data_IF_284786137504
#
_entry.id   IF_284786137504
#
_cell.length_a   1.000
_cell.length_b   1.000
_cell.length_c   1.000
_cell.angle_alpha   90.00
_cell.angle_beta   90.00
_cell.angle_gamma   90.00
#
_symmetry.space_group_name_H-M   'P 1'
#
loop_
_entity.id
_entity.type
_entity.pdbx_description
1 polymer ?
#
# COMPACT_ATOMS: atom_id res chain seq x y z
N UNK A 1 4.32 12.13 -20.80
CA UNK A 1 4.43 11.86 -19.41
C UNK A 1 4.31 10.15 -19.70
N UNK A 2 5.45 9.50 -19.12
CA UNK A 2 5.17 7.99 -18.98
C UNK A 2 4.30 7.65 -18.03
N UNK A 3 2.95 7.25 -17.90
CA UNK A 3 2.15 6.71 -16.63
C UNK A 3 2.86 5.48 -16.64
N UNK A 4 2.62 5.26 -15.11
CA UNK A 4 3.15 3.89 -14.04
C UNK A 4 2.05 2.35 -14.88
N UNK A 5 1.41 2.14 -15.44
CA UNK A 5 0.81 1.23 -15.75
C UNK A 5 1.79 0.88 -17.33
N UNK A 6 2.66 1.94 -17.84
CA UNK A 6 3.75 1.65 -19.04
C UNK A 6 4.88 1.14 -18.67
N UNK A 7 5.35 1.92 -17.63
CA UNK A 7 6.33 1.30 -16.98
C UNK A 7 6.23 0.03 -16.25
N UNK A 8 5.27 -0.41 -15.89
CA UNK A 8 5.19 -2.05 -15.28
C UNK A 8 4.85 -3.00 -16.31
N UNK A 9 3.87 -2.56 -17.12
CA UNK A 9 4.22 -3.71 -18.62
C UNK A 9 5.23 -3.62 -19.37
N UNK A 10 6.16 -2.46 -19.64
CA UNK A 10 7.48 -2.68 -19.98
C UNK A 10 8.54 -3.64 -19.48
N UNK A 11 8.40 -3.43 -17.75
CA UNK A 11 9.49 -3.95 -16.79
C UNK A 11 8.96 -5.63 -16.98
N UNK A 12 7.75 -5.57 -16.60
CA UNK A 12 7.21 -7.09 -16.97
C UNK A 12 7.43 -7.58 -18.46
N UNK A 13 7.17 -7.58 -19.73
CA UNK A 13 7.81 -7.66 -21.01
C UNK A 13 9.24 -8.26 -21.23
N UNK A 14 10.16 -6.99 -21.02
CA UNK A 14 11.99 -7.27 -20.30
C UNK A 14 12.00 -8.62 -19.34
N UNK A 15 11.33 -8.66 -18.61
CA UNK A 15 11.18 -9.96 -17.25
C UNK A 15 10.49 -10.92 -18.13
N UNK A 16 9.70 -11.64 -18.50
CA UNK A 16 9.40 -12.39 -19.24
C UNK A 16 10.33 -12.59 -21.03
N UNK A 17 10.72 -12.03 -21.35
CA UNK A 17 11.58 -11.97 -22.46
C UNK A 17 13.25 -12.28 -22.20
N UNK A 18 13.12 -12.72 -20.43
CA UNK A 18 14.23 -13.29 -20.07
C UNK A 18 15.68 -12.02 -19.21
N UNK A 19 14.92 -10.54 -19.20
CA UNK A 19 15.79 -9.44 -18.33
C UNK A 19 15.40 -9.83 -16.92
N UNK A 20 16.24 -10.71 -15.90
CA UNK A 20 15.61 -10.83 -14.75
C UNK A 20 15.85 -9.53 -13.64
N UNK A 21 16.58 -8.36 -14.28
CA UNK A 21 16.07 -7.10 -13.69
C UNK A 21 14.69 -6.37 -14.03
N UNK A 22 14.03 -7.09 -14.67
CA UNK A 22 12.64 -6.36 -14.97
C UNK A 22 12.53 -4.69 -15.32
N UNK A 23 14.18 -4.31 -16.25
CA UNK A 23 13.89 -2.95 -16.93
C UNK A 23 12.72 -2.45 -17.34
N UNK A 24 12.45 -1.17 -17.28
CA UNK A 24 11.79 -0.33 -17.71
C UNK A 24 11.99 1.20 -17.52
N UNK A 25 11.66 2.14 -19.15
CA UNK A 25 12.22 3.34 -19.04
C UNK A 25 12.25 4.11 -17.83
N UNK A 26 11.35 4.11 -16.70
CA UNK A 26 11.09 4.49 -15.16
C UNK A 26 11.26 3.53 -14.46
N UNK A 27 12.61 3.15 -13.66
CA UNK A 27 13.17 2.16 -12.81
C UNK A 27 12.25 2.69 -11.04
N UNK A 28 12.05 4.09 -10.96
CA UNK A 28 11.80 4.47 -10.37
C UNK A 28 11.00 3.71 -8.89
N UNK A 29 10.13 2.74 -9.01
CA UNK A 29 9.30 1.69 -8.50
C UNK A 29 10.00 0.78 -8.20
N UNK A 30 9.39 0.13 -6.96
CA UNK A 30 9.21 -1.47 -6.70
C UNK A 30 9.08 -2.50 -7.96
N UNK A 31 10.19 -3.41 -8.35
CA UNK A 31 10.31 -4.04 -9.50
C UNK A 31 9.13 -5.39 -9.02
N UNK A 32 8.91 -5.78 -7.79
CA UNK A 32 7.84 -6.54 -7.44
C UNK A 32 6.59 -6.64 -8.01
N UNK A 33 5.74 -5.84 -8.66
CA UNK A 33 4.73 -6.01 -9.35
C UNK A 33 5.27 -6.28 -10.83
N UNK A 34 6.28 -5.88 -11.09
CA UNK A 34 6.75 -5.95 -12.46
C UNK A 34 6.77 -7.73 -12.30
N UNK A 35 7.09 -8.02 -11.75
CA UNK A 35 7.78 -9.86 -11.18
C UNK A 35 6.12 -10.23 -11.60
N UNK A 36 5.96 -10.00 -10.66
CA UNK A 36 4.16 -10.28 -10.76
C UNK A 36 3.23 -10.52 -12.41
N UNK A 37 3.70 -9.23 -12.81
CA UNK A 37 3.04 -9.00 -14.24
C UNK A 37 3.81 -10.08 -15.40
N UNK A 38 5.12 -10.03 -14.99
CA UNK A 38 6.13 -10.65 -15.84
C UNK A 38 5.95 -12.11 -16.12
N UNK A 39 5.71 -12.74 -14.81
CA UNK A 39 5.28 -14.00 -14.48
C UNK A 39 4.41 -14.04 -15.16
N UNK A 40 3.05 -13.77 -15.39
CA UNK A 40 1.87 -13.93 -15.94
C UNK A 40 2.28 -13.69 -17.78
N UNK A 41 2.48 -12.88 -18.01
CA UNK A 41 3.28 -12.62 -19.60
C UNK A 41 4.25 -14.02 -20.14
N UNK A 42 4.87 -14.24 -18.92
CA UNK A 42 5.98 -15.31 -19.80
C UNK A 42 5.43 -16.49 -19.48
N UNK A 43 3.43 -17.41 -18.58
CA UNK A 43 2.88 -18.12 -18.46
C UNK A 43 1.95 -17.87 -20.08
N UNK A 44 1.74 -16.90 -20.22
CA UNK A 44 0.20 -16.81 -21.09
C UNK A 44 0.42 -15.44 -22.07
N UNK A 45 2.12 -15.66 -22.57
CA UNK A 45 2.22 -14.15 -23.68
C UNK A 45 1.67 -12.82 -22.65
N UNK A 46 1.79 -11.74 -23.40
CA UNK A 46 1.25 -10.17 -23.07
C UNK A 46 -0.28 -10.05 -23.51
N UNK A 47 -1.24 -10.81 -22.38
CA UNK A 47 -2.66 -11.07 -22.19
C UNK A 47 -2.99 -10.29 -20.72
N UNK A 48 -3.65 -9.05 -21.44
CA UNK A 48 -4.46 -8.14 -20.27
C UNK A 48 -5.52 -9.12 -19.58
N UNK A 49 -6.16 -9.85 -20.28
CA UNK A 49 -7.33 -10.67 -19.62
C UNK A 49 -6.86 -11.02 -18.33
N UNK A 50 -5.85 -12.26 -18.64
CA UNK A 50 -5.07 -13.07 -18.02
C UNK A 50 -4.19 -12.17 -16.59
N UNK A 51 -4.37 -10.71 -16.68
CA UNK A 51 -4.06 -10.32 -15.28
C UNK A 51 -4.97 -9.84 -15.00
N UNK A 52 -6.17 -9.18 -15.72
CA UNK A 52 -7.40 -8.46 -14.95
C UNK A 52 -8.25 -10.03 -14.18
N UNK A 53 -8.21 -11.00 -14.77
CA UNK A 53 -8.68 -12.39 -13.85
C UNK A 53 -7.85 -12.95 -12.96
N UNK A 54 -6.66 -12.93 -12.84
CA UNK A 54 -5.89 -12.97 -11.80
C UNK A 54 -6.07 -12.03 -10.86
N UNK A 55 -6.34 -10.42 -10.73
CA UNK A 55 -6.46 -9.41 -10.09
C UNK A 55 -8.24 -9.63 -9.17
N UNK A 56 -8.75 -9.77 -10.29
CA UNK A 56 -10.51 -9.65 -9.48
C UNK A 56 -10.16 -11.32 -9.12
N UNK A 57 -9.58 -12.37 -8.94
CA UNK A 57 -9.82 -13.58 -8.70
C UNK A 57 -9.03 -13.33 -6.89
N UNK A 58 -7.83 -12.22 -6.81
CA UNK A 58 -7.41 -11.94 -5.68
C UNK A 58 -7.99 -11.27 -5.03
N UNK A 59 -8.94 -10.12 -5.69
CA UNK A 59 -10.09 -9.49 -4.59
C UNK A 59 -11.12 -10.42 -4.16
N UNK A 60 -11.64 -11.47 -4.89
CA UNK A 60 -12.56 -12.35 -4.62
C UNK A 60 -11.81 -12.31 -3.30
N UNK A 61 -10.79 -13.70 -3.72
CA UNK A 61 -9.75 -14.32 -2.42
C UNK A 61 -10.01 -13.32 -1.15
N UNK A 62 -9.36 -12.23 -1.42
CA UNK A 62 -9.70 -11.01 -0.29
C UNK A 62 -10.62 -10.76 0.32
N UNK A 63 -11.48 -10.97 -0.32
CA UNK A 63 -13.15 -10.85 0.67
C UNK A 63 -13.37 -11.58 1.18
N UNK A 64 -13.06 -12.99 1.17
CA UNK A 64 -12.89 -13.57 1.57
C UNK A 64 -12.38 -14.01 3.14
N UNK A 65 -10.67 -13.69 3.29
CA UNK A 65 -9.99 -13.28 3.84
C UNK A 65 -10.49 -12.23 5.14
N UNK A 66 -11.31 -10.84 4.56
CA UNK A 66 -11.71 -10.31 5.14
C UNK A 66 -12.87 -10.85 5.96
N UNK A 67 -13.83 -11.64 5.36
CA UNK A 67 -15.03 -11.93 6.36
C UNK A 67 -14.60 -13.08 7.41
N UNK A 68 -13.18 -13.84 7.15
CA UNK A 68 -12.19 -14.78 8.36
C UNK A 68 -11.82 -13.42 9.13
N UNK A 69 -11.08 -13.16 8.78
CA UNK A 69 -10.68 -11.55 9.91
C UNK A 69 -11.59 -10.99 10.62
N UNK A 70 -12.88 -10.80 10.33
CA UNK A 70 -13.90 -10.18 10.81
C UNK A 70 -14.93 -10.67 11.77
N UNK A 71 -14.84 -12.35 11.39
CA UNK A 71 -15.44 -13.13 12.27
C UNK A 71 -14.22 -13.85 13.38
N UNK A 72 -12.90 -13.43 13.08
CA UNK A 72 -12.18 -14.03 14.60
C UNK A 72 -12.13 -12.58 15.21
N UNK A 73 -12.01 -11.01 14.62
CA UNK A 73 -11.57 -10.13 15.03
C UNK A 73 -13.52 -9.73 15.96
N UNK A 74 -14.25 -10.44 15.85
CA UNK A 74 -15.89 -9.65 15.81
C UNK A 74 -16.66 -10.66 16.14
N UNK A 75 -17.30 -11.02 15.08
CA UNK A 75 -18.06 -12.34 14.45
C UNK A 75 -18.83 -12.65 12.97
N UNK A 76 -19.36 -13.39 12.94
CA UNK A 76 -19.60 -13.61 11.78
C UNK A 76 -20.67 -12.28 11.03
N UNK A 77 -21.28 -12.06 11.34
CA UNK A 77 -22.11 -10.69 11.00
C UNK A 77 -21.12 -9.77 10.18
N UNK A 78 -20.13 -9.37 11.26
CA UNK A 78 -19.30 -8.41 10.88
C UNK A 78 -18.39 -8.93 9.93
N UNK A 79 -18.00 -9.84 10.07
CA UNK A 79 -17.16 -10.58 8.38
C UNK A 79 -17.63 -10.65 7.52
N UNK A 80 -19.52 -10.67 7.62
CA UNK A 80 -19.59 -11.07 6.41
C UNK A 80 -19.91 -9.69 5.56
N UNK A 81 -20.41 -8.71 6.73
CA UNK A 81 -20.13 -7.28 5.89
C UNK A 81 -19.16 -6.47 5.34
N UNK A 82 -17.55 -7.05 6.13
CA UNK A 82 -17.07 -6.05 5.99
C UNK A 82 -16.43 -7.22 4.21
N UNK A 83 -16.67 -8.48 3.97
CA UNK A 83 -16.84 -9.33 2.88
C UNK A 83 -17.77 -8.49 1.83
N UNK A 84 -19.04 -8.10 1.54
CA UNK A 84 -19.69 -7.61 1.29
C UNK A 84 -19.42 -6.10 0.93
N UNK A 85 -19.26 -5.20 1.93
CA UNK A 85 -18.63 -4.07 1.48
C UNK A 85 -17.36 -3.85 0.97
N UNK A 86 -16.78 -4.73 0.93
CA UNK A 86 -15.35 -5.00 -0.27
C UNK A 86 -15.42 -5.37 -1.39
N UNK A 87 -16.22 -6.70 -1.76
CA UNK A 87 -17.10 -7.30 -3.25
C UNK A 87 -17.71 -6.58 -3.98
N UNK A 88 -18.59 -5.00 -3.38
CA UNK A 88 -19.18 -4.34 -3.54
C UNK A 88 -18.21 -3.01 -3.73
N UNK A 89 -17.43 -2.36 -3.79
CA UNK A 89 -16.63 -1.29 -3.52
C UNK A 89 -16.16 -1.09 -5.20
N UNK A 90 -16.74 -0.31 -5.78
CA UNK A 90 -16.90 -0.11 -7.16
C UNK A 90 -15.16 0.66 -7.86
N UNK A 91 -14.61 1.21 -6.36
CA UNK A 91 -12.98 2.03 -6.65
C UNK A 91 -12.34 0.60 -6.36
N UNK A 92 -12.19 -0.42 -5.60
CA UNK A 92 -11.54 -1.87 -5.90
C UNK A 92 -11.81 -2.32 -6.96
N UNK A 93 -12.98 -2.50 -7.45
CA UNK A 93 -13.21 -3.42 -8.53
C UNK A 93 -12.36 -2.72 -10.00
N UNK A 94 -12.28 -1.22 -10.19
CA UNK A 94 -11.80 -0.41 -10.90
C UNK A 94 -10.39 -0.65 -11.12
N UNK A 95 -9.57 -0.85 -9.95
CA UNK A 95 -8.28 -1.33 -9.74
C UNK A 95 -7.97 -2.20 -10.34
N UNK A 96 -8.74 -3.37 -9.66
CA UNK A 96 -8.98 -4.98 -9.84
C UNK A 96 -8.71 -4.90 -11.81
N UNK A 97 -9.35 -4.02 -12.37
CA UNK A 97 -9.43 -4.14 -13.71
C UNK A 97 -8.35 -3.07 -14.95
N UNK A 98 -7.44 -2.97 -14.33
CA UNK A 98 -6.12 -1.90 -14.60
C UNK A 98 -4.77 -2.28 -14.19
N UNK A 99 -3.89 -2.66 -14.79
CA UNK A 99 -2.94 -2.62 -14.45
C UNK A 99 -1.96 -1.52 -13.46
N UNK A 100 -2.00 -1.97 -12.37
CA UNK A 100 -1.62 -0.85 -11.44
C UNK A 100 -1.27 -1.61 -9.91
N UNK A 101 -0.40 -1.52 -9.24
CA UNK A 101 0.02 -2.33 -7.88
C UNK A 101 -1.20 -2.04 -6.82
N UNK A 102 -2.30 -1.17 -7.13
CA UNK A 102 -3.47 -1.40 -6.24
C UNK A 102 -3.78 -2.23 -5.45
N UNK A 103 -4.38 -2.81 -6.60
CA UNK A 103 -5.75 -4.39 -6.24
C UNK A 103 -4.03 -5.06 -5.52
N UNK A 104 -2.82 -5.65 -6.29
CA UNK A 104 -2.11 -6.45 -5.17
C UNK A 104 -1.70 -5.91 -4.05
N UNK A 105 -1.42 -4.88 -3.82
CA UNK A 105 -1.31 -4.41 -2.50
C UNK A 105 -2.18 -4.00 -1.81
N UNK A 106 -3.28 -4.24 -1.93
CA UNK A 106 -4.95 -4.08 -1.11
C UNK A 106 -4.86 -5.81 -0.39
N UNK A 107 -4.58 -6.83 -1.60
CA UNK A 107 -4.62 -8.33 -1.65
C UNK A 107 -3.41 -8.73 -0.73
N UNK A 108 -2.01 -8.51 -0.52
CA UNK A 108 -1.01 -8.69 0.33
C UNK A 108 -1.41 -7.81 1.95
N UNK A 109 -2.11 -7.08 1.64
CA UNK A 109 -2.17 -6.50 3.02
C UNK A 109 -3.36 -6.90 3.69
N UNK A 110 -4.39 -7.56 3.17
CA UNK A 110 -5.78 -8.41 3.86
C UNK A 110 -5.08 -9.76 4.39
N UNK A 111 -4.15 -10.84 3.32
CA UNK A 111 -3.48 -11.86 3.39
C UNK A 111 -2.52 -11.74 4.64
N UNK A 112 -1.55 -10.77 4.79
CA UNK A 112 -1.02 -10.45 5.52
C UNK A 112 -1.34 -9.90 7.01
N UNK A 113 -2.17 -9.33 7.56
CA UNK A 113 -3.33 -9.36 8.18
C UNK A 113 -3.82 -10.33 9.03
N UNK A 114 -4.33 -11.51 7.97
CA UNK A 114 -4.65 -12.71 8.38
C UNK A 114 -3.97 -13.49 8.71
N UNK A 115 -2.63 -13.68 7.96
CA UNK A 115 -1.45 -14.37 8.56
C UNK A 115 -1.04 -14.01 10.09
N UNK A 116 -0.59 -12.91 10.21
CA UNK A 116 -0.63 -12.07 11.45
C UNK A 116 -1.81 -13.10 12.81
N UNK A 117 -3.06 -12.36 12.24
CA UNK A 117 -4.02 -12.67 13.64
C UNK A 117 -3.85 -14.93 13.71
N UNK A 118 -3.78 -15.50 12.48
CA UNK A 118 -3.60 -16.93 12.50
C UNK A 118 -2.82 -17.04 13.61
N UNK A 119 -1.24 -16.66 13.28
CA UNK A 119 -0.16 -16.75 13.83
C UNK A 119 -0.41 -16.49 15.59
N UNK A 120 -1.00 -15.59 15.93
CA UNK A 120 -1.27 -15.32 17.58
C UNK A 120 -2.09 -16.57 17.94
N UNK A 121 -2.63 -17.35 17.23
CA UNK A 121 -3.77 -18.47 17.56
C UNK A 121 -2.86 -19.70 17.36
N UNK A 122 -2.04 -19.78 16.41
CA UNK A 122 -1.14 -21.05 16.35
C UNK A 122 0.69 -20.75 16.08
N UNK A 123 1.32 -20.35 16.96
CA UNK A 123 2.12 -20.05 16.52
C UNK A 123 3.53 -21.39 15.90
N UNK A 124 3.43 -21.80 14.65
CA UNK A 124 4.34 -23.19 14.54
C UNK A 124 5.48 -22.59 14.13
N UNK A 125 6.29 -23.47 13.73
CA UNK A 125 7.48 -23.04 12.79
C UNK A 125 7.00 -22.52 11.60
N UNK A 126 6.31 -23.37 10.86
CA UNK A 126 5.80 -23.02 9.64
C UNK A 126 4.97 -21.86 9.43
N UNK A 127 4.08 -21.54 10.15
CA UNK A 127 3.36 -20.46 10.28
C UNK A 127 4.43 -19.28 10.27
N UNK A 128 5.13 -19.42 11.37
CA UNK A 128 6.52 -18.08 11.72
C UNK A 128 7.06 -17.76 10.22
N UNK A 129 7.63 -18.61 9.56
CA UNK A 129 8.17 -18.90 8.13
C UNK A 129 7.42 -18.10 7.04
N UNK A 130 6.20 -18.87 6.88
CA UNK A 130 4.90 -18.58 6.24
C UNK A 130 4.45 -16.79 6.21
N UNK A 131 3.85 -16.66 8.16
CA UNK A 131 3.80 -15.17 7.83
C UNK A 131 4.83 -14.24 7.76
N UNK A 132 6.31 -14.37 7.65
CA UNK A 132 6.87 -13.70 6.96
C UNK A 132 7.62 -13.13 6.06
N UNK A 133 7.23 -14.59 5.33
CA UNK A 133 7.32 -14.61 3.92
C UNK A 133 6.20 -13.11 2.87
N UNK A 134 5.33 -14.25 4.16
CA UNK A 134 3.84 -12.75 3.31
C UNK A 134 4.09 -11.16 3.95
N UNK A 135 4.69 -11.64 4.95
CA UNK A 135 4.94 -9.87 5.55
C UNK A 135 6.13 -8.84 4.38
N UNK A 136 6.95 -10.14 3.88
CA UNK A 136 8.31 -9.58 3.15
C UNK A 136 7.57 -8.91 2.05
N UNK A 137 6.76 -9.69 1.06
CA UNK A 137 6.12 -9.44 0.11
C UNK A 137 5.20 -8.59 0.52
N UNK A 138 4.42 -8.27 1.10
CA UNK A 138 3.86 -6.72 1.33
C UNK A 138 4.77 -5.63 1.90
N UNK A 139 5.84 -5.78 2.69
CA UNK A 139 6.89 -4.68 2.77
C UNK A 139 7.55 -4.44 1.35
N UNK A 140 8.03 -5.36 0.60
CA UNK A 140 8.26 -4.98 -0.64
C UNK A 140 7.57 -4.34 -1.86
N UNK A 141 6.18 -4.43 -1.56
CA UNK A 141 5.16 -3.88 -2.54
C UNK A 141 5.25 -2.40 -2.50
N UNK A 142 5.83 -1.32 -1.04
CA UNK A 142 5.72 0.12 -1.15
C UNK A 142 6.04 0.32 -0.17
N UNK A 143 7.25 1.05 -0.56
CA UNK A 143 7.97 1.30 0.71
C UNK A 143 7.26 2.05 2.00
N UNK A 144 6.01 2.80 1.99
CA UNK A 144 5.30 3.32 3.26
C UNK A 144 4.43 2.09 3.95
N UNK A 145 4.07 1.28 3.55
CA UNK A 145 4.00 -0.20 4.61
C UNK A 145 5.01 -0.53 5.14
N UNK A 146 6.36 -0.10 5.31
CA UNK A 146 7.29 -0.54 6.32
C UNK A 146 7.03 1.11 7.59
N UNK A 147 6.60 1.53 7.70
CA UNK A 147 5.76 2.27 8.90
C UNK A 147 5.52 1.18 9.70
N UNK A 148 4.27 0.43 9.58
CA UNK A 148 4.11 -1.21 9.67
C UNK A 148 4.94 -1.89 10.61
N UNK A 149 6.15 -1.83 10.18
CA UNK A 149 6.70 -2.88 10.49
C UNK A 149 7.12 -2.32 12.35
N UNK A 150 7.57 -1.54 12.97
CA UNK A 150 7.45 -1.55 14.34
C UNK A 150 5.91 -2.08 15.51
N UNK A 151 4.73 -1.76 14.46
CA UNK A 151 3.89 -2.51 14.93
C UNK A 151 3.43 -3.75 15.35
N UNK A 152 3.80 -4.35 13.90
CA UNK A 152 3.91 -5.90 13.82
C UNK A 152 4.98 -6.66 15.16
N UNK A 153 6.61 -5.89 14.68
CA UNK A 153 7.00 -6.85 15.70
C UNK A 153 6.51 -6.31 17.40
N UNK A 154 5.95 -5.65 17.72
CA UNK A 154 5.89 -5.56 18.90
C UNK A 154 4.30 -6.31 19.01
N UNK A 155 3.24 -6.24 18.03
CA UNK A 155 2.34 -7.39 18.03
C UNK A 155 2.50 -8.88 18.31
N UNK A 156 3.65 -9.20 17.17
CA UNK A 156 4.74 -10.48 17.51
C UNK A 156 4.65 -10.97 18.98
N UNK A 157 5.94 -9.53 19.57
CA UNK A 157 6.31 -9.91 20.93
C UNK A 157 5.07 -10.28 21.81
N UNK A 158 4.24 -8.73 21.83
CA UNK A 158 3.08 -9.00 22.92
C UNK A 158 2.41 -10.09 22.58
N UNK A 159 1.62 -10.54 21.63
CA UNK A 159 0.06 -11.39 21.35
C UNK A 159 1.19 -13.03 20.82
N UNK A 160 2.19 -12.81 19.95
CA UNK A 160 2.28 -14.34 20.07
C UNK A 160 3.43 -14.73 20.77
N UNK A 161 4.42 -14.24 20.62
CA UNK A 161 5.32 -14.60 22.26
C UNK A 161 4.89 -14.49 23.41
N UNK A 162 3.40 -14.23 23.52
CA UNK A 162 3.64 -14.00 25.02
C UNK A 162 3.25 -14.81 26.48
N UNK A 163 3.48 -16.18 26.04
CA UNK A 163 3.94 -17.18 26.86
C UNK A 163 4.80 -17.87 26.69
N UNK A 164 5.82 -17.62 25.85
CA UNK A 164 7.33 -18.36 25.21
C UNK A 164 7.97 -18.35 26.20
N UNK A 165 9.14 -18.88 26.85
CA UNK A 165 9.89 -18.95 27.40
C UNK A 165 11.52 -18.14 26.62
N UNK A 166 12.46 -17.36 27.65
CA UNK A 166 13.15 -17.06 26.44
C UNK A 166 13.85 -17.40 25.02
N UNK A 167 14.63 -18.88 25.34
CA UNK A 167 14.91 -19.80 24.36
C UNK A 167 14.01 -19.91 23.43
N UNK A 168 13.12 -20.26 23.51
CA UNK A 168 12.36 -20.00 22.90
C UNK A 168 11.77 -19.38 21.55
N UNK A 169 11.14 -17.73 22.52
CA UNK A 169 11.21 -16.19 22.07
C UNK A 169 12.08 -16.06 21.02
N UNK A 170 13.78 -16.61 21.21
CA UNK A 170 14.75 -16.22 20.44
C UNK A 170 14.59 -17.16 19.52
N UNK A 171 14.30 -18.26 19.44
CA UNK A 171 14.24 -19.30 18.20
C UNK A 171 13.12 -18.97 17.51
N UNK A 172 11.48 -18.24 17.94
CA UNK A 172 10.72 -17.76 17.33
C UNK A 172 11.21 -16.63 16.64
N UNK A 173 12.07 -15.52 17.12
CA UNK A 173 12.38 -14.37 16.14
C UNK A 173 13.22 -14.44 14.82
N UNK A 174 14.33 -15.45 15.45
CA UNK A 174 14.79 -16.00 14.29
C UNK A 174 14.13 -16.70 13.01
N UNK A 175 13.36 -17.85 13.47
CA UNK A 175 12.17 -18.59 12.88
C UNK A 175 11.34 -16.83 11.85
N UNK A 176 11.18 -15.94 12.62
CA UNK A 176 10.37 -14.86 11.65
C UNK A 176 11.24 -13.54 11.09
N UNK A 177 12.15 -13.59 11.84
CA UNK A 177 12.82 -12.22 11.03
C UNK A 177 13.99 -12.86 10.12
N UNK A 178 14.64 -13.70 10.14
CA UNK A 178 15.61 -14.09 9.20
C UNK A 178 15.15 -14.44 7.81
N UNK A 179 13.84 -15.11 7.53
CA UNK A 179 13.01 -15.20 6.28
C UNK A 179 12.81 -14.04 5.77
N UNK A 180 12.15 -12.91 6.81
CA UNK A 180 11.76 -11.93 6.50
C UNK A 180 12.86 -10.78 5.89
N UNK A 181 13.51 -10.82 6.40
CA UNK A 181 14.95 -9.94 6.19
C UNK A 181 15.38 -10.71 4.59
N UNK A 182 16.06 -12.03 4.63
CA UNK A 182 16.41 -12.83 3.75
C UNK A 182 16.11 -12.51 2.07
N UNK A 183 14.56 -12.42 2.38
CA UNK A 183 14.06 -12.32 1.32
C UNK A 183 13.33 -11.29 0.49
N UNK A 184 14.43 -10.17 1.31
CA UNK A 184 14.84 -9.08 0.54
C UNK A 184 16.02 -8.66 -0.44
N UNK A 185 16.67 -10.05 0.15
CA UNK A 185 18.12 -9.42 -1.34
C UNK A 185 17.93 -9.85 -2.45
N UNK A 186 17.16 -9.94 -2.86
CA UNK A 186 17.17 -10.37 -4.41
C UNK A 186 16.55 -9.35 -5.04
N UNK A 187 15.92 -8.06 -4.41
CA UNK A 187 14.86 -7.20 -4.60
C UNK A 187 16.19 -5.86 -4.54
N UNK A 188 16.77 -6.23 -3.49
CA UNK A 188 18.21 -4.78 -3.14
C UNK A 188 19.15 -4.75 -4.06
N UNK A 189 19.44 -6.11 -4.61
CA UNK A 189 20.35 -6.42 -5.61
C UNK A 189 19.95 -6.13 -7.05
N UNK A 190 18.66 -6.64 -7.07
CA UNK A 190 18.06 -5.88 -8.74
C UNK A 190 17.84 -4.10 -8.37
N UNK A 191 17.58 -3.23 -7.09
CA UNK A 191 17.38 -2.04 -7.29
C UNK A 191 19.01 -1.39 -7.96
N UNK A 192 20.16 -1.97 -6.58
CA UNK A 192 21.04 -1.14 -6.71
C UNK A 192 22.07 -1.97 -8.52
N UNK A 193 21.48 -3.37 -8.85
CA UNK A 193 22.17 -3.59 -10.58
C UNK A 193 21.55 -2.25 -11.54
N UNK A 194 20.18 -1.66 -11.29
CA UNK A 194 19.53 -0.97 -12.21
C UNK A 194 19.97 0.09 -12.13
N UNK A 195 20.22 0.82 -10.42
CA UNK A 195 20.35 2.70 -10.42
C UNK A 195 21.65 2.56 -10.16
N UNK A 196 23.15 1.75 -10.15
CA UNK A 196 24.34 1.80 -9.71
C UNK A 196 24.15 2.60 -8.49
N UNK A 197 23.44 2.49 -7.43
CA UNK A 197 23.66 2.73 -6.16
C UNK A 197 22.51 2.05 -5.07
N UNK A 198 22.62 2.64 -4.03
CA UNK A 198 21.72 1.78 -2.87
C UNK A 198 20.62 2.50 -2.87
N UNK A 199 19.63 2.21 -3.91
CA UNK A 199 18.47 2.46 -3.74
C UNK A 199 17.24 1.15 -2.60
N UNK A 200 16.37 1.91 -1.84
CA UNK A 200 15.52 1.05 -1.10
C UNK A 200 14.16 0.44 -1.69
N UNK A 201 14.35 0.04 -3.00
CA UNK A 201 13.04 -0.49 -3.57
C UNK A 201 12.47 0.54 -4.08
N UNK A 202 12.88 1.86 -3.87
CA UNK A 202 11.66 2.73 -4.93
C UNK A 202 12.60 4.68 -4.57
N UNK A 203 13.00 4.86 -5.92
CA UNK A 203 13.60 5.83 -5.69
C UNK A 203 12.40 7.09 -6.27
N UNK A 204 11.29 7.00 -6.12
CA UNK A 204 9.66 7.82 -6.41
C UNK A 204 10.43 8.55 -5.05
N UNK A 205 9.98 8.40 -3.86
CA UNK A 205 10.05 8.44 -2.51
C UNK A 205 10.13 10.28 -2.33
N UNK A 206 11.49 10.64 -2.51
CA UNK A 206 11.33 12.27 -2.22
C UNK A 206 10.87 13.10 -3.32
N UNK A 207 10.37 12.57 -4.54
CA UNK A 207 9.87 13.10 -5.31
C UNK A 207 8.51 13.56 -5.13
N UNK A 208 7.96 12.40 -4.37
CA UNK A 208 6.49 12.05 -4.15
C UNK A 208 6.38 13.16 -2.98
N UNK A 209 7.27 12.55 -1.62
CA UNK A 209 7.24 13.63 -0.76
C UNK A 209 7.11 15.04 -0.87
N UNK A 210 8.64 15.49 -1.87
CA UNK A 210 8.32 17.44 -1.90
C UNK A 210 6.93 17.79 -2.73
N UNK A 211 6.36 16.97 -3.80
CA UNK A 211 5.16 17.52 -4.55
C UNK A 211 4.00 17.60 -3.47
N UNK A 212 4.11 16.75 -2.33
CA UNK A 212 2.72 16.68 -1.75
C UNK A 212 2.81 17.65 -0.72
N UNK A 213 4.06 18.67 -0.82
CA UNK A 213 4.06 19.24 0.73
C UNK A 213 4.72 21.21 0.42
N UNK A 214 3.59 21.32 -0.67
CA UNK A 214 4.27 22.90 -0.56
C UNK A 214 2.82 23.02 0.10
N UNK A 215 3.03 24.56 0.34
CA UNK A 215 1.86 25.60 1.29
C UNK A 215 0.75 25.15 0.50
N UNK A 216 1.03 25.67 -0.55
CA UNK A 216 -0.38 25.97 -1.93
C UNK A 216 -0.61 24.37 -2.16
N UNK A 217 -0.16 23.36 -1.87
CA UNK A 217 -0.50 22.03 -2.50
C UNK A 217 -2.35 22.01 -2.14
N UNK A 218 -3.29 21.52 -3.19
CA UNK A 218 -4.19 21.55 -2.94
C UNK A 218 -4.82 20.59 -1.95
N UNK A 219 -3.86 19.73 -1.45
CA UNK A 219 -4.57 18.90 -0.44
C UNK A 219 -5.08 17.32 -1.25
N UNK A 220 -5.56 17.32 -2.37
CA UNK A 220 -5.35 16.36 -3.11
C UNK A 220 -5.11 15.93 -4.73
N UNK A 221 -4.95 14.78 -5.18
CA UNK A 221 -4.02 14.75 -6.20
C UNK A 221 -2.82 14.77 -6.65
N UNK A 222 -2.68 14.53 -7.62
CA UNK A 222 -0.85 15.22 -8.16
C UNK A 222 -0.90 15.72 -9.04
N UNK A 223 -0.44 17.29 -8.83
CA UNK A 223 -0.06 18.46 -9.41
C UNK A 223 1.44 18.62 -10.02
N UNK A 224 1.26 18.08 -11.30
CA UNK A 224 2.70 17.88 -12.07
C UNK A 224 3.16 19.36 -12.04
N UNK A 225 2.42 20.19 -12.31
CA UNK A 225 3.00 21.67 -12.09
C UNK A 225 3.82 22.30 -11.25
N UNK A 226 2.91 22.32 -9.77
CA UNK A 226 3.64 22.46 -8.59
C UNK A 226 5.27 21.51 -8.71
N UNK A 227 5.24 19.95 -8.94
CA UNK A 227 6.18 19.12 -9.44
C UNK A 227 7.40 19.75 -10.09
N UNK A 228 6.86 20.52 -11.32
CA UNK A 228 7.78 21.21 -12.00
C UNK A 228 8.07 22.63 -11.80
N UNK A 229 7.49 23.32 -10.55
CA UNK A 229 7.92 24.67 -10.22
C UNK A 229 8.95 24.01 -9.08
N UNK A 230 8.97 23.11 -8.23
CA UNK A 230 9.49 22.42 -7.17
C UNK A 230 11.02 21.98 -7.98
N UNK A 231 10.94 21.30 -8.86
CA UNK A 231 11.92 21.07 -9.39
C UNK A 231 12.89 22.33 -10.50
N UNK A 232 12.54 23.50 -10.82
CA UNK A 232 12.96 24.48 -11.02
C UNK A 232 13.43 24.96 -10.22
N UNK A 233 12.97 25.61 -9.46
CA UNK A 233 13.28 26.19 -7.66
C UNK A 233 14.64 25.45 -7.13
N UNK A 234 14.56 24.15 -7.11
CA UNK A 234 15.49 22.97 -6.31
C UNK A 234 16.97 23.23 -7.26
N UNK A 235 16.49 23.21 -8.31
CA UNK A 235 17.84 23.68 -9.57
C UNK A 235 18.58 24.70 -9.22
N UNK A 236 17.88 25.67 -8.93
CA UNK A 236 18.16 27.21 -8.86
C UNK A 236 18.79 27.33 -7.55
N UNK A 237 18.51 26.62 -6.34
CA UNK A 237 18.71 27.18 -5.35
C UNK A 237 19.48 25.93 -3.96
N UNK A 238 20.05 24.65 -5.48
CA UNK A 238 20.55 23.54 -4.97
C UNK A 238 19.91 22.54 -3.38
N UNK A 239 19.06 23.08 -3.27
CA UNK A 239 18.17 22.63 -1.90
C UNK A 239 17.78 21.16 -2.00
N UNK A 240 18.22 20.37 -0.37
CA UNK A 240 17.69 18.96 -0.56
C UNK A 240 15.76 18.76 -0.62
N UNK A 241 15.22 17.97 -0.91
CA UNK A 241 13.69 18.09 -0.68
C UNK A 241 13.27 18.32 0.69
N UNK A 242 14.24 17.53 2.03
CA UNK A 242 13.98 17.88 3.18
C UNK A 242 14.28 19.25 3.53
N UNK A 243 15.53 20.07 3.12
CA UNK A 243 15.71 21.22 3.31
C UNK A 243 14.58 22.17 2.84
N UNK A 244 13.99 21.86 1.36
CA UNK A 244 13.35 22.86 1.26
C UNK A 244 12.43 23.04 1.89
N UNK A 245 11.21 21.49 2.50
CA UNK A 245 10.23 21.42 3.41
C UNK A 245 10.33 22.01 4.76
N UNK A 246 11.94 22.02 5.06
CA UNK A 246 11.89 22.65 6.34
C UNK A 246 11.77 24.02 6.30
N UNK A 247 12.02 24.47 5.07
CA UNK A 247 12.46 26.22 5.03
C UNK A 247 10.37 26.69 4.61
N UNK A 248 10.30 26.27 4.06
CA UNK A 248 8.40 25.79 3.74
C UNK A 248 7.70 26.14 5.68
N UNK A 249 8.22 25.33 6.15
CA UNK A 249 7.56 24.94 7.34
C UNK A 249 7.86 26.33 8.34
N UNK A 250 9.14 26.53 8.28
CA UNK A 250 10.10 27.45 8.76
C UNK A 250 9.10 28.87 8.51
N UNK A 251 9.15 29.25 7.05
CA UNK A 251 8.34 30.77 6.72
C UNK A 251 7.12 30.88 6.99
N UNK A 252 6.27 29.88 7.19
CA UNK A 252 4.65 29.60 7.29
C UNK A 252 4.33 28.49 8.14
N UNK A 253 4.72 28.39 9.45
CA UNK A 253 4.00 27.02 10.31
C UNK A 253 2.72 26.59 10.01
N UNK A 254 2.01 27.90 10.48
CA UNK A 254 0.06 27.86 9.97
C UNK A 254 0.04 27.55 8.55
N UNK A 255 0.40 28.45 7.35
CA UNK A 255 -0.53 27.50 6.70
C UNK A 255 0.30 26.21 6.32
N UNK A 256 1.60 25.52 6.31
CA UNK A 256 1.89 24.55 6.68
C UNK A 256 0.98 23.18 7.28
N UNK A 257 0.62 23.29 8.55
CA UNK A 257 -0.29 22.98 9.06
C UNK A 257 -1.82 23.05 8.58
N UNK A 258 -2.05 24.14 8.10
CA UNK A 258 -3.56 24.16 7.55
C UNK A 258 -3.62 23.41 6.31
N UNK A 259 -2.22 23.26 5.03
CA UNK A 259 -1.88 22.18 4.00
C UNK A 259 -2.39 20.37 4.53
N UNK A 260 -2.00 20.16 6.14
CA UNK A 260 -2.09 18.76 6.67
C UNK A 260 -3.48 18.80 6.75
N UNK A 261 -3.66 19.53 7.44
CA UNK A 261 -5.47 19.55 8.02
C UNK A 261 -6.15 19.59 6.63
N UNK A 262 -6.28 20.06 5.47
CA UNK A 262 -6.77 19.85 4.24
C UNK A 262 -6.46 18.44 4.03
N UNK A 263 -5.33 17.96 4.11
CA UNK A 263 -5.01 17.02 3.34
C UNK A 263 -5.66 15.57 4.03
N UNK A 264 -6.09 15.91 5.12
CA UNK A 264 -6.22 15.14 6.45
C UNK A 264 -7.92 14.93 5.98
N UNK A 265 -8.46 16.36 6.03
CA UNK A 265 -9.94 16.00 5.37
C UNK A 265 -10.37 15.52 3.98
N UNK A 266 -9.01 15.89 3.04
CA UNK A 266 -9.59 15.27 1.78
C UNK A 266 -9.26 13.37 2.07
N UNK A 267 -8.29 12.49 3.06
CA UNK A 267 -8.00 11.47 2.78
C UNK A 267 -9.09 10.86 3.27
N UNK A 268 -10.46 11.22 4.26
CA UNK A 268 -11.41 11.11 4.82
C UNK A 268 -12.28 11.41 4.06
N UNK A 269 -13.04 12.22 2.99
CA UNK A 269 -14.01 12.81 2.45
C UNK A 269 -13.76 11.81 0.94
N UNK A 270 -15.40 12.32 0.26
CA UNK A 270 -15.84 11.71 -0.96
C UNK A 270 -15.04 11.42 -2.47
N UNK A 271 -13.91 12.75 -2.42
CA UNK A 271 -13.00 12.88 -3.52
C UNK A 271 -12.14 11.84 -3.58
N UNK A 272 -12.62 11.42 -5.04
CA UNK A 272 -11.25 10.66 -5.26
C UNK A 272 -10.43 11.53 -6.05
N UNK A 273 -9.46 11.63 -6.06
CA UNK A 273 -8.14 12.31 -6.18
C UNK A 273 -7.30 11.36 -7.99
N UNK A 274 -7.51 11.81 -8.51
CA UNK A 274 -7.15 11.88 -9.69
C UNK A 274 -5.42 11.38 -9.47
N UNK A 275 -4.98 10.49 -10.40
CA UNK A 275 -3.51 10.48 -10.79
C UNK A 275 -3.10 9.84 -11.69
N UNK A 276 -3.68 8.60 -12.10
CA UNK A 276 -3.27 8.01 -13.60
C UNK A 276 -4.65 7.76 -14.34
N UNK A 277 -5.41 8.10 -13.66
CA UNK A 277 -6.62 7.71 -13.98
C UNK A 277 -7.63 8.55 -13.44
N UNK A 278 -9.12 8.72 -13.65
CA UNK A 278 -10.03 9.24 -13.10
C UNK A 278 -10.99 8.42 -12.62
N UNK A 279 -11.06 8.24 -11.50
CA UNK A 279 -12.90 7.05 -11.30
C UNK A 279 -13.69 7.21 -11.43
N UNK A 280 -14.14 8.73 -11.67
CA UNK A 280 -15.46 8.97 -11.96
C UNK A 280 -16.00 8.71 -13.71
N UNK A 281 -14.39 8.89 -14.59
CA UNK A 281 -14.81 8.21 -15.94
C UNK A 281 -15.31 6.83 -16.57
N UNK A 282 -14.74 6.32 -15.06
CA UNK A 282 -15.15 4.51 -15.41
C UNK A 282 -16.67 4.35 -14.55
N UNK A 283 -17.06 5.38 -13.43
CA UNK A 283 -18.23 5.04 -13.32
C UNK A 283 -19.22 5.84 -14.02
N UNK A 284 -19.37 6.74 -14.85
CA UNK A 284 -19.73 7.44 -16.16
C UNK A 284 -20.11 6.58 -17.19
N UNK A 285 -19.10 5.63 -17.74
CA UNK A 285 -18.89 4.92 -19.03
C UNK A 285 -19.40 3.45 -18.30
N UNK A 286 -19.63 3.32 -17.08
CA UNK A 286 -20.63 1.70 -16.72
C UNK A 286 -21.66 1.85 -16.41
N UNK A 287 -22.66 0.77 -16.71
CA UNK A 287 -23.54 0.64 -16.36
C UNK A 287 -24.11 0.18 -14.80
N UNK A 288 -22.99 -0.62 -14.40
CA UNK A 288 -23.12 -1.54 -13.44
C UNK A 288 -22.50 -0.61 -12.04
N UNK A 289 -21.38 -0.38 -12.26
CA UNK A 289 -20.50 0.41 -11.37
C UNK A 289 -21.20 1.53 -10.17
N UNK A 290 -21.74 2.25 -10.89
CA UNK A 290 -22.85 3.24 -10.41
C UNK A 290 -23.35 2.78 -9.71
N UNK A 291 -23.93 1.60 -9.12
CA UNK A 291 -25.24 0.94 -8.65
C UNK A 291 -24.32 0.07 -7.33
N UNK A 292 -23.12 0.15 -7.61
CA UNK A 292 -22.18 -0.47 -6.43
C UNK A 292 -21.76 0.86 -5.47
N UNK A 293 -21.30 -0.18 -4.46
CA UNK A 293 -20.85 1.22 -3.30
C UNK A 293 -19.67 1.94 -3.84
N UNK A 294 -19.86 2.96 -4.20
CA UNK A 294 -18.86 4.08 -4.97
C UNK A 294 -18.39 5.34 -4.33
N UNK A 295 -18.91 5.60 -3.16
CA UNK A 295 -18.72 6.38 -2.03
C UNK A 295 -17.92 6.10 -0.92
N UNK A 296 -16.79 6.79 -1.16
CA UNK A 296 -15.25 6.42 0.08
C UNK A 296 -15.86 6.93 1.29
N UNK A 297 -16.90 8.07 1.58
CA UNK A 297 -16.80 8.95 2.13
C UNK A 297 -18.22 7.92 3.35
N UNK A 298 -18.80 6.82 3.00
CA UNK A 298 -19.59 5.71 3.55
C UNK A 298 -18.72 4.97 4.32
N UNK A 299 -17.67 4.72 3.74
CA UNK A 299 -16.52 3.21 4.37
C UNK A 299 -15.39 4.13 5.26
N UNK A 300 -15.60 5.32 4.99
CA UNK A 300 -14.75 6.35 6.37
C UNK A 300 -15.40 6.86 7.33
N UNK A 301 -16.66 6.61 7.26
CA UNK A 301 -17.86 7.13 8.24
C UNK A 301 -18.20 6.06 9.37
N UNK A 302 -18.42 4.76 8.57
CA UNK A 302 -18.55 3.85 9.34
C UNK A 302 -16.90 3.07 9.94
N UNK A 303 -15.93 3.49 8.94
CA UNK A 303 -14.57 3.25 9.95
C UNK A 303 -14.63 3.77 10.92
N UNK A 304 -14.31 5.09 11.15
CA UNK A 304 -14.49 5.91 12.06
C UNK A 304 -15.24 6.25 13.42
N UNK A 305 -16.52 5.39 13.25
CA UNK A 305 -17.60 4.89 13.88
C UNK A 305 -17.26 3.38 14.73
N UNK A 306 -16.92 2.52 14.10
CA UNK A 306 -16.21 1.43 14.16
C UNK A 306 -15.17 1.91 15.00
N UNK A 307 -13.79 2.36 14.97
CA UNK A 307 -12.99 2.62 15.80
C UNK A 307 -13.51 3.35 17.55
N UNK A 308 -14.31 3.96 17.68
CA UNK A 308 -15.29 4.94 18.16
C UNK A 308 -15.98 3.45 19.25
N UNK A 309 -16.40 2.70 18.63
CA UNK A 309 -17.28 1.10 19.46
C UNK A 309 -16.29 0.57 19.74
N UNK A 310 -15.22 -0.05 19.20
CA UNK A 310 -13.83 -0.82 19.50
C UNK A 310 -13.14 -0.61 20.52
N UNK A 311 -12.81 0.98 21.14
CA UNK A 311 -12.33 1.28 22.16
C UNK A 311 -11.80 0.67 23.66
N UNK A 312 -13.20 -0.04 23.64
CA UNK A 312 -13.18 -1.14 24.56
C UNK A 312 -12.00 -2.18 24.58
N UNK A 313 -12.47 -3.09 23.53
CA UNK A 313 -11.41 -4.27 22.79
C UNK A 313 -10.45 -3.89 22.34
N UNK A 314 -9.20 -2.59 22.43
CA UNK A 314 -8.51 -2.49 21.45
C UNK A 314 -7.48 -3.47 21.43
N UNK A 315 -7.37 -3.98 22.39
CA UNK A 315 -6.05 -5.53 22.47
C UNK A 315 -6.61 -6.23 21.34
N UNK A 316 -7.87 -6.41 20.94
CA UNK A 316 -8.15 -7.78 20.05
C UNK A 316 -7.82 -6.90 18.35
N UNK A 317 -8.16 -5.46 18.29
CA UNK A 317 -8.36 -4.80 17.01
C UNK A 317 -6.69 -3.81 16.83
N UNK A 318 -5.74 -4.28 17.38
CA UNK A 318 -4.21 -3.30 17.71
C UNK A 318 -3.99 -2.96 16.13
N UNK A 319 -3.87 -4.58 15.59
CA UNK A 319 -3.14 -4.20 13.77
C UNK A 319 -3.71 -3.41 13.38
N UNK A 320 -5.47 -3.36 13.16
CA UNK A 320 -6.10 -2.31 12.34
C UNK A 320 -6.39 -1.25 13.07
N UNK A 321 -5.66 -0.66 14.23
CA UNK A 321 -5.55 0.34 14.24
C UNK A 321 -3.83 1.22 14.05
N UNK A 322 -3.35 -0.29 14.08
CA UNK A 322 -1.60 0.48 13.99
C UNK A 322 -1.48 0.59 12.61
N UNK A 323 -2.36 0.10 11.56
CA UNK A 323 -2.06 0.22 10.40
C UNK A 323 -2.77 1.15 9.96
N UNK A 324 -4.17 1.48 10.01
CA UNK A 324 -4.96 2.87 10.11
C UNK A 324 -3.96 4.16 10.24
N UNK A 325 -3.63 4.08 11.30
CA UNK A 325 -2.32 5.32 11.68
C UNK A 325 -1.18 5.45 10.85
N UNK A 326 -0.99 4.40 10.81
CA UNK A 326 0.61 4.22 9.83
C UNK A 326 -0.15 5.11 8.12
N UNK A 327 -1.08 4.24 7.82
CA UNK A 327 -1.38 4.63 6.55
C UNK A 327 -1.86 6.19 6.53
N UNK A 328 -2.89 6.71 7.47
CA UNK A 328 -3.11 7.90 7.50
C UNK A 328 -1.75 8.72 7.30
N UNK A 329 -0.67 8.46 8.40
CA UNK A 329 0.21 9.26 8.27
C UNK A 329 0.94 9.49 6.71
N UNK A 330 1.45 8.32 6.30
CA UNK A 330 1.50 7.81 4.70
C UNK A 330 1.32 8.53 3.41
N UNK A 331 -0.23 8.79 3.83
CA UNK A 331 -0.75 9.18 2.85
C UNK A 331 -0.90 11.07 3.05
N UNK A 332 -1.15 10.97 4.49
CA UNK A 332 -0.98 12.48 4.72
C UNK A 332 0.20 13.25 4.45
N UNK A 333 1.43 12.65 4.60
CA UNK A 333 2.81 13.28 4.55
C UNK A 333 3.31 13.16 3.49
N UNK A 334 2.50 12.83 2.72
CA UNK A 334 2.73 12.46 0.55
C UNK A 334 1.47 13.42 -0.04
N UNK A 335 0.86 12.47 -0.32
CA UNK A 335 0.03 13.44 -1.26
C UNK A 335 -1.36 12.25 -1.15
N UNK A 336 -2.33 12.88 -1.01
CA UNK A 336 -3.28 12.40 -1.51
C UNK A 336 -4.42 11.82 -2.98
N UNK A 337 -4.40 10.41 -3.07
CA UNK A 337 -4.65 10.25 -4.51
C UNK A 337 -5.35 8.91 -4.63
N UNK A 338 -6.98 8.33 -4.30
CA UNK A 338 -7.75 7.69 -4.75
C UNK A 338 -7.11 6.22 -4.38
N UNK A 339 -5.72 6.05 -4.98
CA UNK A 339 -5.44 4.63 -4.95
C UNK A 339 -4.37 4.39 -3.73
N UNK A 340 -4.17 5.16 -2.92
CA UNK A 340 -3.52 5.11 -1.29
C UNK A 340 -4.12 4.84 -0.64
N UNK A 341 -5.88 5.10 -0.65
CA UNK A 341 -6.59 4.98 0.26
C UNK A 341 -7.08 3.36 0.35
N UNK A 342 -6.83 2.64 -0.32
CA UNK A 342 -7.99 1.65 -0.60
C UNK A 342 -6.76 0.68 0.28
N UNK A 343 -5.61 0.77 0.08
CA UNK A 343 -4.55 -0.61 0.45
C UNK A 343 -5.17 -0.74 2.56
#
# INVERSE_FOLDING_TARGET
PVYDHFNFDQGALNFAAGDLLARSPNNSYSPLYKYFLGSIYYLFGRNFYAVYGLQFFMGALGSVFLFLIGKRLFDARVGFLAFAGFSLYSTEIIYEGIILRAAFITFLTIVSFYALIRLRDSPTSLMLIGCALILSLFFQSRPNTFLCLPFVILYVHKYVFKDWGPEERMRGWGLFLIPLFLSFIPLLVQCFLVHDKFVFFDSSGPIAFTAGNFIDYPGVGFDTNLLKHFQKQHQMEGLSPLSFIFQQVMSDPAGFLKMLWRKLYFYFNDLEGASNLSIYLYLENSKILPFLFSHFALFSALGLMGIVLSIQGRERVFLLYAYLVCMILSVVLFHVVSRFRIP
#
